data_IF_401531560458
#
_entry.id   IF_401531560458
#
_cell.length_a   1.000
_cell.length_b   1.000
_cell.length_c   1.000
_cell.angle_alpha   90.00
_cell.angle_beta   90.00
_cell.angle_gamma   90.00
#
_symmetry.space_group_name_H-M   'P 1'
#
loop_
_entity.id
_entity.type
_entity.pdbx_description
1 polymer ?
#
# COMPACT_ATOMS: atom_id res chain seq x y z
N UNK A 1 31.90 2.18 -5.34
CA UNK A 1 31.14 1.20 -6.31
C UNK A 1 29.89 1.03 -5.38
N UNK A 2 28.49 1.17 -5.98
CA UNK A 2 27.26 1.02 -5.41
C UNK A 2 27.15 -0.97 -5.60
N UNK A 3 27.14 -1.60 -4.61
CA UNK A 3 26.74 -2.91 -4.22
C UNK A 3 25.49 -3.43 -4.80
N UNK A 4 25.19 -3.91 -5.58
CA UNK A 4 24.42 -5.08 -6.25
C UNK A 4 23.89 -6.23 -5.58
N UNK A 5 23.14 -6.02 -4.74
CA UNK A 5 22.25 -7.74 -4.07
C UNK A 5 21.11 -7.90 -4.78
N UNK A 6 21.22 -9.20 -5.38
CA UNK A 6 20.04 -9.79 -6.39
C UNK A 6 19.18 -10.71 -5.58
N UNK A 7 17.71 -10.34 -5.26
CA UNK A 7 16.91 -11.32 -4.98
C UNK A 7 16.11 -11.77 -5.54
N UNK A 8 15.82 -13.49 -5.15
CA UNK A 8 15.01 -14.02 -6.72
C UNK A 8 14.45 -15.04 -5.37
N UNK A 9 12.80 -15.18 -5.37
CA UNK A 9 11.73 -15.58 -4.31
C UNK A 9 12.20 -17.23 -4.37
N UNK A 10 12.08 -18.14 -4.09
CA UNK A 10 11.41 -19.62 -3.93
C UNK A 10 10.75 -19.68 -2.85
N UNK A 11 10.02 -20.89 -3.03
CA UNK A 11 9.07 -21.78 -2.14
C UNK A 11 9.44 -21.28 -0.70
N UNK A 12 10.48 -21.37 -0.36
CA UNK A 12 10.82 -21.24 1.41
C UNK A 12 11.17 -19.59 1.62
N UNK A 13 12.14 -19.07 1.13
CA UNK A 13 12.14 -17.57 0.85
C UNK A 13 11.58 -16.76 0.12
N UNK A 14 10.46 -15.69 0.82
CA UNK A 14 9.81 -14.94 0.03
C UNK A 14 10.33 -13.44 0.66
N UNK A 15 11.33 -13.17 1.16
CA UNK A 15 11.84 -11.87 2.05
C UNK A 15 13.11 -12.52 1.71
N UNK A 16 13.78 -10.81 0.80
CA UNK A 16 14.88 -10.54 0.67
C UNK A 16 16.01 -10.74 1.98
N UNK A 17 15.60 -9.43 2.66
CA UNK A 17 16.34 -9.19 3.71
C UNK A 17 15.56 -9.17 4.98
N UNK A 18 15.47 -10.10 6.05
CA UNK A 18 14.87 -9.75 6.98
C UNK A 18 15.88 -9.41 8.76
N UNK A 19 15.48 -8.46 8.79
CA UNK A 19 15.75 -7.87 9.97
C UNK A 19 14.83 -8.14 11.41
N UNK A 20 14.15 -9.10 11.64
CA UNK A 20 13.28 -9.76 12.46
C UNK A 20 14.23 -10.14 13.79
N UNK A 21 13.47 -9.58 14.60
CA UNK A 21 13.89 -9.46 16.19
C UNK A 21 15.44 -8.50 16.49
N UNK A 22 15.70 -7.45 15.77
CA UNK A 22 16.80 -6.59 15.93
C UNK A 22 16.18 -5.64 17.07
N UNK A 23 17.17 -5.38 18.08
CA UNK A 23 17.41 -4.09 18.85
C UNK A 23 18.81 -3.33 18.69
N UNK A 24 18.11 -1.79 18.80
CA UNK A 24 19.08 -1.14 18.80
C UNK A 24 20.50 -1.37 17.59
N UNK A 25 20.28 -1.19 16.55
CA UNK A 25 20.64 -1.63 15.45
C UNK A 25 20.87 -0.74 14.54
N UNK A 26 21.67 0.46 13.67
CA UNK A 26 21.90 0.92 13.08
C UNK A 26 22.49 0.23 11.69
N UNK A 27 21.85 0.15 10.35
CA UNK A 27 22.14 -0.50 9.63
C UNK A 27 22.60 1.13 7.72
N UNK A 28 23.93 1.14 7.80
CA UNK A 28 23.72 1.79 6.22
C UNK A 28 24.01 0.95 5.59
N UNK A 29 23.28 1.74 4.06
CA UNK A 29 23.07 0.94 3.18
C UNK A 29 23.28 1.74 1.77
N UNK A 30 24.21 2.77 2.36
CA UNK A 30 24.76 4.18 1.06
C UNK A 30 25.26 3.29 -0.11
N UNK A 31 23.97 3.59 -1.27
CA UNK A 31 25.27 2.82 -2.15
C UNK A 31 24.75 1.16 -2.52
N UNK A 32 23.87 1.04 -1.67
CA UNK A 32 22.65 -0.51 -1.68
C UNK A 32 21.81 -0.20 -2.78
N UNK A 33 22.16 -1.64 -3.79
CA UNK A 33 20.65 -1.49 -4.60
C UNK A 33 20.45 -2.94 -4.40
N UNK A 34 19.15 -3.22 -4.36
CA UNK A 34 18.08 -4.45 -3.88
C UNK A 34 17.52 -4.49 -5.37
N UNK A 35 18.32 -5.47 -6.06
CA UNK A 35 17.32 -5.90 -7.19
C UNK A 35 16.59 -7.08 -7.50
N UNK A 36 15.32 -6.88 -7.27
CA UNK A 36 14.26 -8.17 -6.91
C UNK A 36 14.33 -8.80 -8.13
N UNK A 37 14.24 -10.44 -8.65
CA UNK A 37 13.99 -10.91 -9.45
C UNK A 37 12.78 -11.93 -9.60
N UNK A 38 12.04 -11.26 -9.34
CA UNK A 38 10.01 -11.82 -9.15
C UNK A 38 9.32 -10.87 -7.56
N UNK A 39 8.78 -11.70 -7.24
CA UNK A 39 7.58 -11.06 -6.52
C UNK A 39 7.73 -11.25 -5.14
N UNK A 40 8.49 -10.55 -4.17
CA UNK A 40 8.72 -10.83 -2.90
C UNK A 40 8.71 -9.65 -1.81
N UNK A 41 9.14 -9.48 -0.42
CA UNK A 41 9.13 -8.60 0.47
C UNK A 41 10.62 -8.56 0.56
N UNK A 42 11.04 -7.38 -0.06
CA UNK A 42 12.48 -6.65 -0.16
C UNK A 42 13.42 -6.64 1.35
N UNK A 43 12.36 -5.89 2.14
CA UNK A 43 12.68 -5.93 3.37
C UNK A 43 11.89 -6.48 4.31
N UNK A 44 12.21 -7.07 5.55
CA UNK A 44 11.60 -7.00 6.93
C UNK A 44 11.73 -6.64 7.88
N UNK A 45 10.90 -5.52 8.43
CA UNK A 45 11.08 -5.13 10.03
C UNK A 45 10.31 -5.75 10.94
N UNK A 46 10.09 -6.58 11.38
CA UNK A 46 9.55 -7.38 12.75
C UNK A 46 10.03 -7.71 13.76
N UNK A 47 9.16 -7.56 15.36
CA UNK A 47 9.51 -7.48 16.28
C UNK A 47 11.06 -6.59 16.59
N UNK A 48 11.21 -5.64 15.85
CA UNK A 48 12.66 -4.75 16.17
C UNK A 48 12.29 -3.22 17.14
N UNK A 49 13.22 -3.20 17.50
CA UNK A 49 13.26 -1.97 18.73
C UNK A 49 14.44 -0.83 18.51
N UNK A 50 14.36 0.21 18.49
CA UNK A 50 15.82 1.20 17.93
C UNK A 50 16.26 0.74 16.96
N UNK A 51 15.34 0.39 15.63
CA UNK A 51 16.51 0.02 14.15
C UNK A 51 16.22 1.57 13.16
N UNK A 52 17.54 1.32 12.99
CA UNK A 52 17.92 2.73 11.67
C UNK A 52 18.45 1.79 10.30
N UNK A 53 17.45 2.37 9.37
CA UNK A 53 17.84 1.68 7.99
C UNK A 53 17.94 3.04 7.51
N UNK A 54 19.21 2.79 6.69
CA UNK A 54 19.81 4.26 6.01
C UNK A 54 20.26 4.38 4.35
N UNK A 55 20.02 4.56 3.96
CA UNK A 55 20.47 4.51 2.24
C UNK A 55 19.99 3.64 1.35
N UNK A 56 19.39 2.91 1.61
CA UNK A 56 18.75 1.22 0.47
C UNK A 56 18.28 2.19 -0.63
N UNK A 57 18.19 1.32 -2.44
CA UNK A 57 17.61 1.27 -3.19
C UNK A 57 16.46 0.24 -3.73
N UNK A 58 15.74 0.24 -3.50
CA UNK A 58 15.13 -0.99 -4.04
C UNK A 58 14.49 -1.00 -5.31
N UNK A 59 15.02 -2.07 -6.15
CA UNK A 59 13.92 -2.05 -7.62
C UNK A 59 14.00 -3.56 -8.42
N UNK A 60 12.84 -3.11 -8.91
CA UNK A 60 13.35 -4.85 -10.19
C UNK A 60 13.94 -5.58 -11.16
N UNK A 61 14.57 -6.44 -11.35
CA UNK A 61 14.87 -6.84 -12.73
C UNK A 61 13.90 -6.73 -14.04
N UNK A 62 12.70 -7.52 -13.33
CA UNK A 62 11.61 -6.79 -14.46
C UNK A 62 10.60 -6.63 -13.59
N UNK A 63 10.36 -5.36 -13.93
CA UNK A 63 9.24 -4.55 -13.44
C UNK A 63 7.88 -4.96 -13.47
N UNK A 64 7.30 -4.96 -12.28
CA UNK A 64 6.01 -5.34 -11.88
C UNK A 64 4.89 -4.80 -12.49
N UNK A 65 5.27 -4.17 -13.71
CA UNK A 65 4.26 -3.67 -14.39
C UNK A 65 4.98 -3.92 -16.09
N UNK A 66 4.10 -3.54 -17.13
CA UNK A 66 4.51 -3.33 -18.63
C UNK A 66 4.33 -1.95 -18.58
N UNK A 67 5.58 -1.38 -19.74
CA UNK A 67 4.80 -0.13 -20.46
C UNK A 67 5.50 0.01 -21.79
N UNK A 68 4.54 0.61 -22.84
CA UNK A 68 4.58 0.63 -24.75
C UNK A 68 3.88 1.52 -24.63
N UNK A 69 4.10 1.84 -25.86
CA UNK A 69 3.13 2.76 -26.65
C UNK A 69 2.48 2.45 -27.40
N UNK A 70 1.60 3.47 -28.28
CA UNK A 70 0.53 2.90 -29.17
C UNK A 70 1.44 3.26 -30.40
N UNK A 71 1.38 2.81 -31.06
CA UNK A 71 1.66 2.33 -32.43
C UNK A 71 0.89 2.30 -33.90
N UNK A 72 -0.33 2.14 -33.30
CA UNK A 72 -1.43 2.54 -34.25
C UNK A 72 -2.52 2.55 -33.83
N UNK A 73 -3.25 4.06 -34.44
CA UNK A 73 -4.62 4.40 -33.61
C UNK A 73 -5.75 4.50 -34.74
N UNK A 74 -6.88 4.31 -34.80
CA UNK A 74 -7.84 3.93 -36.02
C UNK A 74 -8.92 4.23 -35.36
N UNK A 75 -9.83 5.33 -35.14
CA UNK A 75 -11.29 5.97 -35.13
C UNK A 75 -11.79 4.60 -35.44
N UNK A 76 -12.95 4.42 -34.48
CA UNK A 76 -14.32 3.87 -34.63
C UNK A 76 -15.32 5.09 -35.03
N UNK A 77 -16.59 4.27 -35.70
CA UNK A 77 -17.87 5.26 -35.45
C UNK A 77 -18.32 5.89 -34.14
N UNK A 78 -17.62 5.53 -33.14
CA UNK A 78 -18.28 6.11 -31.63
C UNK A 78 -17.70 6.65 -31.17
N UNK A 79 -18.02 8.23 -30.80
CA UNK A 79 -16.91 9.05 -30.41
C UNK A 79 -16.08 9.02 -29.29
N UNK A 80 -14.58 8.55 -29.06
CA UNK A 80 -13.45 8.84 -28.25
C UNK A 80 -13.06 7.06 -28.18
N UNK A 81 -13.48 6.41 -29.27
CA UNK A 81 -13.39 4.80 -29.67
C UNK A 81 -12.60 4.54 -30.72
N UNK A 82 -11.30 4.03 -30.49
CA UNK A 82 -10.26 3.52 -31.38
C UNK A 82 -9.78 2.01 -31.11
N UNK A 83 -9.46 1.65 -32.21
CA UNK A 83 -8.71 0.37 -32.42
C UNK A 83 -7.29 0.64 -32.24
N UNK A 84 -6.35 0.31 -31.24
CA UNK A 84 -4.72 0.54 -31.18
C UNK A 84 -4.37 -0.70 -31.13
N UNK A 85 -3.07 -0.67 -31.99
CA UNK A 85 -1.78 -1.61 -31.48
C UNK A 85 -0.97 -0.76 -30.43
N UNK A 86 -0.82 -1.64 -29.39
CA UNK A 86 0.47 -1.09 -28.77
C UNK A 86 1.72 -2.03 -28.59
N UNK A 87 2.67 -1.22 -28.51
CA UNK A 87 4.43 -2.33 -28.52
C UNK A 87 4.49 -1.93 -27.00
N UNK A 88 5.11 -3.21 -26.55
CA UNK A 88 5.56 -2.81 -25.15
C UNK A 88 7.13 -2.87 -25.33
N UNK A 89 7.83 -2.03 -24.57
CA UNK A 89 8.74 -1.96 -24.25
C UNK A 89 10.02 -3.79 -24.09
N UNK A 90 11.07 -3.94 -24.22
CA UNK A 90 11.83 -4.74 -25.00
C UNK A 90 11.83 -5.03 -23.19
N UNK A 91 11.95 -4.58 -22.00
CA UNK A 91 12.46 -4.84 -20.65
C UNK A 91 11.21 -5.46 -20.02
N UNK A 92 9.74 -5.08 -20.68
CA UNK A 92 8.44 -5.48 -20.65
C UNK A 92 7.82 -6.29 -20.99
N UNK A 93 8.48 -7.71 -21.44
CA UNK A 93 7.80 -8.65 -21.77
C UNK A 93 6.60 -9.32 -21.35
N UNK A 94 5.09 -9.71 -22.01
CA UNK A 94 4.16 -10.25 -21.58
C UNK A 94 4.04 -11.61 -22.11
N UNK A 95 2.93 -12.20 -21.62
CA UNK A 95 2.75 -14.09 -21.72
C UNK A 95 0.92 -13.71 -22.16
N UNK A 96 0.62 -14.70 -22.97
CA UNK A 96 -0.97 -15.01 -22.80
C UNK A 96 -1.63 -14.79 -21.46
N UNK A 97 -1.09 -15.20 -20.79
CA UNK A 97 -1.71 -15.40 -19.50
C UNK A 97 -1.04 -14.15 -18.13
N UNK A 98 -0.45 -12.93 -18.23
CA UNK A 98 0.13 -12.48 -18.04
C UNK A 98 -1.39 -11.09 -17.54
N UNK A 99 -1.87 -10.79 -16.62
CA UNK A 99 -2.79 -10.00 -16.00
C UNK A 99 -3.01 -8.57 -16.86
N UNK A 100 -3.38 -7.89 -17.78
CA UNK A 100 -3.21 -6.74 -18.33
C UNK A 100 -4.11 -5.29 -17.91
N UNK A 101 -5.35 -5.48 -17.02
CA UNK A 101 -6.26 -5.04 -16.64
C UNK A 101 -6.75 -4.77 -15.51
N UNK A 102 -5.88 -5.38 -14.55
CA UNK A 102 -6.04 -5.21 -13.09
C UNK A 102 -5.73 -3.27 -12.81
N UNK A 103 -4.63 -2.73 -13.29
CA UNK A 103 -4.90 -1.40 -13.38
C UNK A 103 -4.37 -0.69 -14.40
N UNK A 104 -4.29 0.02 -15.45
CA UNK A 104 -3.36 0.42 -16.47
C UNK A 104 -3.69 2.28 -16.49
N UNK A 105 -2.94 3.07 -17.04
CA UNK A 105 -2.88 4.22 -17.36
C UNK A 105 -2.50 4.79 -19.01
N UNK A 106 -3.38 5.16 -19.68
CA UNK A 106 -2.83 5.88 -20.72
C UNK A 106 -2.18 7.32 -20.30
N UNK A 107 -1.25 7.81 -21.06
CA UNK A 107 -0.63 8.80 -20.62
C UNK A 107 -0.15 9.44 -22.09
N UNK A 108 0.03 10.88 -22.44
CA UNK A 108 -0.27 11.47 -23.57
C UNK A 108 1.51 11.70 -23.14
N UNK A 109 2.04 11.39 -24.76
CA UNK A 109 3.12 11.41 -25.26
C UNK A 109 4.62 12.45 -24.59
N UNK A 110 3.65 13.78 -24.72
CA UNK A 110 4.81 15.15 -24.60
C UNK A 110 4.41 15.54 -23.11
N UNK A 111 3.55 15.37 -22.86
CA UNK A 111 3.13 15.86 -21.44
C UNK A 111 3.73 14.94 -19.72
N UNK A 112 3.52 13.81 -20.33
CA UNK A 112 3.21 12.72 -19.60
C UNK A 112 1.66 12.47 -18.89
N UNK A 113 0.46 13.71 -18.94
CA UNK A 113 -0.31 13.36 -18.53
C UNK A 113 -1.21 12.27 -18.67
N UNK A 114 -2.03 12.07 -17.63
CA UNK A 114 -2.69 10.62 -17.48
C UNK A 114 -3.93 11.15 -18.99
N UNK A 115 -4.29 10.24 -19.53
CA UNK A 115 -5.64 10.51 -20.32
C UNK A 115 -6.71 9.66 -19.95
N UNK A 116 -7.65 10.33 -19.62
CA UNK A 116 -8.69 9.01 -18.94
C UNK A 116 -9.91 8.46 -20.15
N UNK A 117 -9.05 6.93 -19.84
CA UNK A 117 -9.80 6.13 -20.94
C UNK A 117 -9.87 4.68 -20.72
N UNK A 118 -10.88 3.99 -21.18
CA UNK A 118 -10.79 2.39 -20.56
C UNK A 118 -10.73 1.66 -21.87
N UNK A 119 -10.12 0.25 -21.47
CA UNK A 119 -10.06 -1.28 -22.44
C UNK A 119 -11.29 -1.10 -22.32
N UNK A 120 -12.17 -1.34 -23.71
CA UNK A 120 -13.14 -2.44 -23.82
C UNK A 120 -12.81 -3.37 -23.93
N UNK A 121 -12.08 -4.33 -25.33
CA UNK A 121 -11.68 -5.45 -25.10
C UNK A 121 -9.75 -5.39 -25.79
N UNK A 122 -9.43 -6.22 -25.62
CA UNK A 122 -8.10 -6.47 -25.72
C UNK A 122 -7.76 -7.95 -26.07
N UNK A 123 -6.34 -8.34 -27.23
CA UNK A 123 -5.67 -9.59 -27.96
C UNK A 123 -4.84 -9.47 -27.62
N UNK A 124 -3.89 -10.42 -26.79
CA UNK A 124 -2.86 -10.62 -27.16
C UNK A 124 -1.79 -11.02 -28.70
N UNK A 125 -1.25 -10.62 -28.87
CA UNK A 125 -0.11 -10.86 -30.39
C UNK A 125 1.45 -11.57 -30.09
N UNK A 126 1.98 -10.91 -29.57
CA UNK A 126 3.13 -11.48 -28.99
C UNK A 126 3.26 -11.07 -27.83
N UNK A 127 4.99 -11.50 -27.48
CA UNK A 127 5.30 -10.86 -26.02
C UNK A 127 5.49 -9.73 -25.67
N UNK A 128 5.25 -8.94 -27.05
CA UNK A 128 5.68 -7.53 -27.11
C UNK A 128 4.57 -6.45 -27.34
N UNK A 129 3.49 -7.42 -28.38
CA UNK A 129 2.64 -6.73 -28.79
C UNK A 129 0.91 -7.18 -28.20
N UNK A 130 0.32 -6.16 -28.07
CA UNK A 130 -1.09 -6.40 -27.98
C UNK A 130 -2.43 -5.41 -28.80
N UNK A 131 -3.21 -6.06 -29.00
CA UNK A 131 -4.38 -4.93 -30.15
C UNK A 131 -5.44 -4.37 -28.72
N UNK A 132 -5.92 -3.51 -28.83
CA UNK A 132 -7.30 -2.99 -28.04
C UNK A 132 -8.41 -2.16 -28.89
N UNK A 133 -9.38 -2.85 -28.54
CA UNK A 133 -10.43 -1.43 -28.39
C UNK A 133 -10.78 -0.79 -26.87
N UNK A 134 -9.93 0.62 -27.43
CA UNK A 134 -10.06 1.52 -26.38
C UNK A 134 -11.43 3.11 -26.25
N UNK A 135 -11.75 3.21 -25.31
CA UNK A 135 -12.38 4.54 -25.19
C UNK A 135 -11.63 5.39 -24.68
N UNK A 136 -10.75 6.37 -25.08
CA UNK A 136 -10.45 7.39 -24.42
C UNK A 136 -9.94 8.67 -25.26
N UNK A 137 -10.09 10.12 -24.50
CA UNK A 137 -10.50 11.21 -24.89
C UNK A 137 -8.85 11.27 -25.40
N UNK A 138 -8.94 11.76 -26.78
CA UNK A 138 -7.80 12.39 -27.41
C UNK A 138 -6.29 11.22 -27.60
N UNK A 139 -5.94 9.77 -27.61
CA UNK A 139 -5.84 9.20 -27.78
C UNK A 139 -4.93 8.87 -28.80
N UNK A 140 -3.77 9.14 -29.12
CA UNK A 140 -3.10 9.09 -30.79
C UNK A 140 -1.90 8.11 -30.54
N UNK A 141 -1.71 8.02 -31.48
CA UNK A 141 0.09 7.35 -31.91
C UNK A 141 1.04 8.08 -31.33
N UNK A 142 2.18 7.17 -30.34
CA UNK A 142 3.02 7.55 -29.64
C UNK A 142 2.92 7.87 -28.19
N UNK A 143 1.37 7.99 -27.98
CA UNK A 143 0.98 7.33 -26.19
C UNK A 143 1.57 6.52 -25.94
N UNK A 144 1.63 6.62 -24.07
CA UNK A 144 2.14 5.94 -23.63
C UNK A 144 1.25 5.08 -22.92
N UNK A 145 1.66 3.78 -22.46
CA UNK A 145 0.39 2.72 -21.90
C UNK A 145 1.44 2.26 -20.98
N UNK A 146 0.79 2.25 -19.71
CA UNK A 146 1.69 1.06 -18.83
C UNK A 146 0.20 0.61 -17.93
N UNK A 147 0.51 -0.73 -17.50
CA UNK A 147 -0.36 -1.56 -16.82
C UNK A 147 0.24 -2.74 -15.95
N UNK A 148 -0.26 -2.51 -14.81
CA UNK A 148 0.19 -3.43 -13.89
C UNK A 148 -0.30 -4.67 -13.56
N UNK A 149 0.59 -5.66 -13.77
CA UNK A 149 0.72 -7.48 -13.73
C UNK A 149 0.22 -7.65 -11.77
N UNK A 150 0.33 -6.88 -10.66
CA UNK A 150 -0.11 -8.19 -9.23
C UNK A 150 -0.65 -6.43 -8.93
N UNK A 151 -1.56 -6.64 -7.97
CA UNK A 151 -2.19 -5.46 -7.43
C UNK A 151 -2.31 -6.33 -5.86
N UNK A 152 -1.67 -5.29 -4.66
CA UNK A 152 -1.76 -5.81 -3.43
C UNK A 152 -1.22 -6.97 -3.59
N UNK A 153 0.28 -7.08 -4.06
CA UNK A 153 1.28 -8.17 -3.56
C UNK A 153 1.86 -7.57 -2.18
N UNK A 154 3.14 -7.88 -1.93
CA UNK A 154 4.14 -7.69 -0.61
C UNK A 154 4.92 -6.46 -0.66
N UNK A 155 4.42 -5.47 0.55
CA UNK A 155 5.16 -4.40 -0.21
C UNK A 155 6.96 -4.42 0.32
N UNK A 156 7.69 -2.86 -0.79
CA UNK A 156 8.80 -3.41 -0.82
C UNK A 156 9.56 -2.92 0.74
N UNK A 157 9.21 -2.61 1.68
CA UNK A 157 9.49 -2.20 3.03
C UNK A 157 8.41 -2.84 4.01
N UNK A 158 8.27 -3.72 4.97
CA UNK A 158 7.12 -4.50 5.82
C UNK A 158 7.66 -4.04 7.12
N UNK A 159 6.81 -3.11 7.86
CA UNK A 159 7.68 -2.90 9.54
C UNK A 159 6.46 -3.46 10.08
N UNK A 160 6.40 -4.07 11.03
CA UNK A 160 5.55 -5.14 11.94
C UNK A 160 6.41 -5.18 13.27
N UNK A 161 4.66 -4.59 14.13
CA UNK A 161 5.47 -5.39 15.45
C UNK A 161 6.44 -4.28 16.43
N UNK A 162 6.65 -3.89 15.76
CA UNK A 162 8.24 -2.89 15.80
C UNK A 162 8.27 -1.13 16.79
N UNK A 163 9.19 -0.77 17.57
CA UNK A 163 9.18 0.27 18.25
C UNK A 163 10.50 1.37 17.42
N UNK A 164 10.19 2.67 16.94
CA UNK A 164 11.14 3.23 17.17
C UNK A 164 12.15 2.85 15.95
N UNK A 165 11.68 2.94 14.94
CA UNK A 165 12.01 2.42 13.56
C UNK A 165 12.23 3.66 12.97
N UNK A 166 13.27 3.99 11.94
CA UNK A 166 13.40 4.96 11.57
C UNK A 166 14.27 4.84 9.96
N UNK A 167 13.59 5.38 8.96
CA UNK A 167 13.81 5.02 7.48
C UNK A 167 14.54 6.38 6.78
N UNK A 168 15.90 6.72 6.34
CA UNK A 168 16.36 7.29 6.13
C UNK A 168 16.80 7.51 4.69
N UNK A 169 16.89 8.39 4.04
CA UNK A 169 17.43 8.57 2.35
C UNK A 169 17.50 6.79 1.83
N UNK A 170 16.05 6.25 1.77
CA UNK A 170 15.55 5.09 1.29
C UNK A 170 15.14 5.71 -0.27
N UNK A 171 14.77 4.75 -0.95
CA UNK A 171 14.59 4.67 -2.28
C UNK A 171 13.92 3.38 -2.98
N UNK A 172 12.79 3.76 -3.37
CA UNK A 172 11.41 2.49 -3.82
C UNK A 172 11.30 3.16 -5.60
N UNK A 173 11.94 2.06 -6.07
CA UNK A 173 11.64 2.65 -7.89
C UNK A 173 10.58 1.21 -8.05
N UNK A 174 10.40 0.28 -7.78
CA UNK A 174 9.12 -0.07 -8.46
C UNK A 174 9.02 -1.79 -7.14
N UNK A 175 7.55 -1.74 -7.17
CA UNK A 175 7.34 -3.02 -6.34
C UNK A 175 5.59 -3.52 -6.57
N UNK A 176 5.64 -4.37 -6.48
CA UNK A 176 4.05 -4.94 -6.82
C UNK A 176 3.29 -4.72 -6.02
N UNK A 177 2.98 -4.30 -4.82
CA UNK A 177 2.27 -4.25 -4.00
C UNK A 177 2.61 -2.55 -3.39
N UNK A 178 2.48 -2.25 -2.22
CA UNK A 178 2.85 -0.99 -1.46
C UNK A 178 4.40 -0.91 -1.58
N UNK A 179 4.59 0.62 -1.04
CA UNK A 179 5.97 0.86 -0.69
C UNK A 179 6.32 0.76 0.33
N UNK A 180 6.04 1.11 1.22
CA UNK A 180 6.23 0.84 3.03
C UNK A 180 5.23 0.95 3.39
N UNK A 181 4.68 -0.40 4.46
CA UNK A 181 3.48 -0.65 5.02
C UNK A 181 4.09 -0.65 6.46
N UNK A 182 3.36 -0.18 7.19
CA UNK A 182 3.55 0.05 8.46
C UNK A 182 1.88 -0.99 9.54
N UNK A 183 2.51 -2.27 10.28
CA UNK A 183 1.00 -2.27 10.80
C UNK A 183 1.34 -2.78 12.48
N UNK A 184 0.88 -2.45 13.59
CA UNK A 184 1.17 -2.68 15.12
C UNK A 184 2.54 -2.15 15.56
N UNK A 185 2.65 -0.82 14.81
CA UNK A 185 4.11 -0.51 15.35
C UNK A 185 4.24 0.88 15.86
N UNK A 186 5.04 1.20 16.65
CA UNK A 186 5.40 2.42 17.52
C UNK A 186 6.33 3.28 16.96
N UNK A 187 6.28 4.28 17.24
CA UNK A 187 7.02 5.71 17.10
C UNK A 187 8.11 4.70 15.59
N UNK A 188 7.07 5.38 14.46
CA UNK A 188 7.67 5.34 12.94
C UNK A 188 8.29 6.59 12.64
N UNK A 189 9.17 6.64 11.51
CA UNK A 189 9.44 7.83 10.92
C UNK A 189 10.31 7.88 9.65
N UNK A 190 9.96 8.59 8.89
CA UNK A 190 10.46 8.41 7.36
C UNK A 190 11.06 9.74 7.05
N UNK A 191 11.99 9.51 6.52
CA UNK A 191 13.00 10.65 6.29
C UNK A 191 13.78 10.72 5.24
N UNK A 192 13.32 11.42 4.38
CA UNK A 192 13.44 11.56 2.88
C UNK A 192 13.40 10.54 2.34
N UNK A 193 12.14 9.48 2.50
CA UNK A 193 11.82 8.29 1.54
C UNK A 193 11.32 9.28 0.01
N UNK A 194 11.84 8.00 -0.90
CA UNK A 194 11.51 8.38 -2.55
C UNK A 194 11.19 6.85 -2.42
N UNK A 195 9.61 7.31 -3.22
CA UNK A 195 8.87 6.09 -4.01
C UNK A 195 8.68 6.67 -5.48
N UNK A 196 9.65 6.91 -5.73
CA UNK A 196 9.78 7.46 -7.48
C UNK A 196 10.03 6.20 -8.39
N UNK A 197 9.62 6.23 -9.86
CA UNK A 197 10.24 5.16 -10.63
C UNK A 197 11.94 5.82 -11.32
N UNK A 198 12.09 4.95 -11.70
CA UNK A 198 13.45 5.05 -12.13
C UNK A 198 13.40 5.62 -13.50
N UNK A 199 14.69 6.74 -13.70
CA UNK A 199 14.54 7.27 -15.25
C UNK A 199 13.91 6.95 -16.16
N UNK A 200 12.85 7.47 -16.72
CA UNK A 200 12.23 6.85 -17.90
C UNK A 200 10.87 6.08 -18.35
N UNK A 201 10.45 5.96 -16.96
CA UNK A 201 9.30 5.28 -16.24
C UNK A 201 8.33 6.43 -15.67
N UNK A 202 6.70 6.00 -15.82
CA UNK A 202 5.98 6.95 -15.11
C UNK A 202 4.63 5.57 -14.38
N UNK A 203 5.87 5.05 -13.49
CA UNK A 203 5.01 3.98 -12.84
C UNK A 203 6.21 3.47 -11.48
N UNK A 204 6.11 3.73 -10.13
CA UNK A 204 7.16 2.88 -9.23
C UNK A 204 5.79 2.47 -8.50
N UNK A 205 5.03 1.79 -7.79
CA UNK A 205 4.51 1.03 -6.24
C UNK A 205 3.15 0.84 -7.91
N UNK A 206 2.84 -0.42 -7.48
CA UNK A 206 1.38 -0.77 -8.35
C UNK A 206 0.06 -0.62 -7.06
N UNK A 207 0.13 0.16 -5.80
CA UNK A 207 -0.65 0.42 -4.57
C UNK A 207 -0.21 1.82 -4.02
N UNK A 208 -0.60 1.65 -2.64
CA UNK A 208 0.28 3.12 -2.38
C UNK A 208 1.48 3.31 -2.22
N UNK A 209 1.64 4.19 -1.90
CA UNK A 209 3.49 4.84 -1.73
C UNK A 209 3.61 4.50 -0.21
N UNK A 210 2.54 4.88 0.53
CA UNK A 210 2.50 4.57 2.24
C UNK A 210 1.19 3.86 2.62
N UNK A 211 1.44 2.60 3.41
CA UNK A 211 0.56 2.30 4.63
C UNK A 211 0.91 2.04 5.53
N UNK A 212 -0.21 2.59 6.50
CA UNK A 212 -0.16 1.88 8.03
C UNK A 212 -1.07 1.80 8.69
N UNK A 213 -1.63 0.57 9.49
CA UNK A 213 -2.80 0.29 9.97
C UNK A 213 -2.31 0.00 11.66
N UNK A 214 -3.49 0.46 12.14
CA UNK A 214 -2.73 -0.24 14.02
C UNK A 214 -1.80 0.62 14.89
N UNK A 215 -0.77 1.83 14.47
CA UNK A 215 0.09 2.51 14.91
C UNK A 215 -0.15 2.98 16.30
N UNK A 216 0.86 3.09 17.01
CA UNK A 216 0.83 4.28 17.98
C UNK A 216 1.72 5.01 17.98
N UNK A 217 1.87 5.92 19.58
CA UNK A 217 2.62 7.02 19.46
C UNK A 217 2.39 7.98 18.19
N UNK A 218 3.87 7.95 17.51
CA UNK A 218 4.11 8.99 16.33
C UNK A 218 4.44 8.56 15.12
N UNK A 219 3.48 8.63 14.31
CA UNK A 219 4.44 8.69 12.72
C UNK A 219 4.59 9.76 11.79
N UNK A 220 5.84 9.51 11.53
CA UNK A 220 6.27 10.91 10.48
C UNK A 220 6.77 10.89 9.41
N UNK A 221 6.55 11.21 8.58
CA UNK A 221 7.01 11.56 7.28
C UNK A 221 7.27 12.87 7.48
N UNK A 222 8.84 13.17 7.18
CA UNK A 222 9.71 13.89 6.76
C UNK A 222 10.11 14.68 5.15
N UNK A 223 10.17 15.27 4.55
CA UNK A 223 11.19 15.54 3.19
C UNK A 223 10.92 14.31 2.37
N UNK A 224 9.67 13.59 1.84
CA UNK A 224 9.89 12.41 1.49
C UNK A 224 9.05 13.30 0.02
N UNK A 225 9.23 12.21 -1.06
CA UNK A 225 8.60 12.85 -2.33
C UNK A 225 8.09 11.41 -3.09
N UNK A 226 6.80 11.18 -3.51
CA UNK A 226 5.99 10.19 -4.00
C UNK A 226 5.61 10.61 -5.46
N UNK A 227 6.12 9.66 -6.08
CA UNK A 227 5.44 10.01 -7.76
C UNK A 227 5.02 8.39 -8.23
N UNK A 228 4.14 8.70 -9.41
CA UNK A 228 3.82 7.87 -10.02
C UNK A 228 3.35 6.62 -9.24
N UNK A 229 3.25 6.45 -8.12
CA UNK A 229 2.09 5.41 -7.34
C UNK A 229 0.57 5.26 -7.88
N UNK A 230 0.61 3.62 -7.82
CA UNK A 230 -0.95 3.13 -8.28
C UNK A 230 -1.80 3.18 -7.44
N UNK A 231 -2.02 4.12 -6.25
CA UNK A 231 -3.03 4.50 -5.01
C UNK A 231 -2.55 5.50 -4.78
N UNK A 232 -3.05 5.83 -2.58
CA UNK A 232 -2.82 6.24 -2.18
C UNK A 232 -0.89 7.30 -1.43
N UNK A 233 -1.13 8.22 -1.90
CA UNK A 233 0.34 8.86 -1.13
C UNK A 233 0.64 7.89 -0.13
N UNK A 234 -0.10 8.38 0.99
CA UNK A 234 -0.30 7.76 2.33
C UNK A 234 -1.92 7.40 3.14
N UNK A 235 -2.17 6.44 3.56
CA UNK A 235 -2.91 5.67 4.49
C UNK A 235 -2.54 5.27 5.50
N UNK A 236 -3.57 6.16 6.48
CA UNK A 236 -3.24 5.71 7.71
C UNK A 236 -4.39 5.55 8.82
N UNK A 237 -4.52 4.80 9.67
CA UNK A 237 -6.11 4.22 9.82
C UNK A 237 -5.83 3.08 10.71
N UNK A 238 -6.98 2.94 11.92
CA UNK A 238 -7.44 2.02 12.38
C UNK A 238 -8.70 1.02 12.16
N UNK A 239 -8.76 0.28 12.57
CA UNK A 239 -10.67 -0.40 11.89
C UNK A 239 -11.50 -0.42 12.54
N UNK A 240 -12.54 0.00 12.56
CA UNK A 240 -13.62 -0.09 13.07
C UNK A 240 -14.58 -1.82 12.50
N UNK A 241 -14.58 -2.66 13.98
CA UNK A 241 -15.33 -3.88 13.83
C UNK A 241 -16.84 -3.72 14.60
N UNK A 242 -17.56 -5.07 14.00
CA UNK A 242 -18.77 -5.22 14.43
C UNK A 242 -18.93 -6.16 15.23
N UNK A 243 -19.41 -5.71 16.40
CA UNK A 243 -19.96 -6.53 17.19
C UNK A 243 -20.89 -7.94 16.97
N UNK A 244 -20.66 -8.87 16.89
CA UNK A 244 -21.12 -9.86 16.49
C UNK A 244 -22.76 -10.59 17.33
N UNK A 245 -21.74 -11.12 18.96
CA UNK A 245 -22.11 -11.66 19.36
C UNK A 245 -21.93 -11.32 21.07
N UNK A 246 -23.01 -10.95 21.35
CA UNK A 246 -23.13 -10.33 22.88
C UNK A 246 -22.94 -11.53 24.26
N UNK A 247 -22.41 -12.06 24.53
CA UNK A 247 -22.22 -12.93 25.07
C UNK A 247 -22.76 -12.56 26.74
N UNK A 248 -22.31 -11.68 27.63
CA UNK A 248 -22.31 -11.16 28.59
C UNK A 248 -22.70 -9.58 28.63
N UNK A 249 -22.99 -8.77 30.00
CA UNK A 249 -22.46 -7.56 30.05
C UNK A 249 -21.60 -6.94 29.47
N UNK A 250 -20.14 -7.72 29.49
CA UNK A 250 -18.73 -6.98 29.58
C UNK A 250 -17.97 -7.88 28.39
N UNK A 251 -18.61 -9.08 27.93
CA UNK A 251 -18.51 -10.09 26.83
C UNK A 251 -18.59 -10.17 25.46
N UNK A 252 -18.14 -10.31 24.76
CA UNK A 252 -18.82 -10.45 23.15
C UNK A 252 -17.74 -10.84 21.82
N UNK A 253 -18.04 -10.94 20.97
CA UNK A 253 -17.55 -11.33 19.84
C UNK A 253 -17.18 -9.92 19.07
N UNK A 254 -15.90 -9.70 18.52
CA UNK A 254 -15.93 -8.65 17.86
C UNK A 254 -15.67 -9.68 16.32
N UNK A 255 -15.83 -8.96 15.50
CA UNK A 255 -15.55 -9.38 13.75
C UNK A 255 -14.95 -8.49 13.06
N UNK A 256 -13.71 -8.85 12.77
CA UNK A 256 -13.45 -8.04 11.03
C UNK A 256 -14.18 -8.46 10.11
N UNK A 257 -13.81 -7.61 9.41
CA UNK A 257 -14.68 -7.84 7.75
C UNK A 257 -13.59 -9.17 7.14
N UNK A 258 -14.25 -10.26 6.80
CA UNK A 258 -13.19 -11.13 5.77
C UNK A 258 -12.96 -10.43 4.73
N UNK A 259 -11.81 -10.56 4.13
CA UNK A 259 -11.30 -9.94 3.12
C UNK A 259 -11.84 -10.05 1.94
N UNK A 260 -12.59 -9.20 1.13
CA UNK A 260 -13.06 -9.59 -0.18
C UNK A 260 -12.06 -10.53 -1.30
N UNK A 261 -11.02 -10.59 -0.52
CA UNK A 261 -10.05 -11.86 -1.60
C UNK A 261 -9.06 -10.79 -2.06
N UNK A 262 -9.05 -9.48 -1.84
CA UNK A 262 -8.00 -8.36 -2.84
C UNK A 262 -7.19 -7.83 -1.70
N UNK A 263 -7.48 -8.12 -0.71
CA UNK A 263 -6.21 -7.25 0.99
C UNK A 263 -5.63 -8.52 1.47
N UNK A 264 -4.62 -8.28 1.27
CA UNK A 264 -3.81 -9.15 2.07
C UNK A 264 -3.20 -9.02 3.81
N UNK A 265 -4.63 -8.01 4.79
CA UNK A 265 -4.44 -7.34 5.81
C UNK A 265 -4.31 -8.34 6.85
N UNK A 266 -3.50 -8.30 7.82
CA UNK A 266 -3.59 -8.88 8.87
C UNK A 266 -5.18 -8.94 9.55
N UNK A 267 -5.32 -9.80 10.67
CA UNK A 267 -5.92 -9.47 11.60
C UNK A 267 -5.30 -8.87 12.67
N UNK A 268 -6.47 -7.88 13.14
CA UNK A 268 -5.86 -6.96 13.90
C UNK A 268 -7.42 -6.82 15.08
N UNK A 269 -6.31 -7.42 16.20
CA UNK A 269 -7.44 -7.40 17.34
C UNK A 269 -6.72 -6.68 18.34
N UNK A 270 -7.96 -5.82 19.23
CA UNK A 270 -6.99 -5.41 20.20
C UNK A 270 -5.53 -5.82 21.27
N UNK A 271 -5.57 -5.68 21.91
CA UNK A 271 -4.62 -5.73 22.81
C UNK A 271 -4.88 -5.49 24.70
N UNK A 272 -4.95 -6.36 25.44
CA UNK A 272 -5.38 -6.09 26.79
C UNK A 272 -4.91 -5.18 27.38
N UNK A 273 -5.75 -4.09 27.73
CA UNK A 273 -5.13 -2.49 28.00
C UNK A 273 -5.51 -1.28 26.99
N UNK A 274 -5.89 -1.96 25.95
CA UNK A 274 -6.52 -0.69 24.71
C UNK A 274 -7.91 -0.17 24.91
N UNK A 275 -7.86 0.99 24.43
CA UNK A 275 -9.42 1.51 24.49
C UNK A 275 -9.87 1.58 23.29
N UNK A 276 -11.42 0.90 23.41
CA UNK A 276 -12.51 0.75 22.53
C UNK A 276 -13.23 2.03 22.68
N UNK A 277 -13.53 2.78 21.35
CA UNK A 277 -14.79 3.38 21.00
C UNK A 277 -16.18 2.64 20.58
N UNK A 278 -16.89 2.68 21.16
CA UNK A 278 -18.31 2.55 20.69
C UNK A 278 -18.74 3.40 19.75
N UNK A 279 -19.22 3.24 18.39
CA UNK A 279 -19.89 3.76 17.89
C UNK A 279 -20.93 3.60 16.97
N UNK A 280 -21.47 5.14 16.45
CA UNK A 280 -22.72 4.31 15.79
C UNK A 280 -22.53 4.28 14.50
N UNK A 281 -22.37 3.63 13.85
CA UNK A 281 -22.52 3.14 12.26
C UNK A 281 -22.96 4.58 11.32
N UNK A 282 -24.15 5.08 11.77
CA UNK A 282 -24.52 6.32 10.55
C UNK A 282 -24.07 7.57 10.46
N UNK A 283 -22.82 7.69 11.52
CA UNK A 283 -22.43 8.94 11.91
C UNK A 283 -21.15 8.83 12.82
N UNK A 284 -20.62 7.86 13.22
CA UNK A 284 -19.14 7.71 13.73
C UNK A 284 -19.28 8.22 15.34
N UNK A 285 -21.06 8.82 15.54
CA UNK A 285 -20.50 9.03 16.83
C UNK A 285 -20.14 8.40 18.22
N UNK A 286 -19.33 8.99 18.64
CA UNK A 286 -18.68 7.97 19.93
C UNK A 286 -19.99 7.97 21.17
N UNK A 287 -20.21 6.87 21.47
CA UNK A 287 -21.19 6.70 22.55
C UNK A 287 -21.22 6.20 24.02
N UNK A 288 -19.80 5.68 24.07
CA UNK A 288 -19.16 5.14 25.01
C UNK A 288 -17.37 4.55 24.56
N UNK A 289 -17.00 4.19 25.66
CA UNK A 289 -15.45 4.14 25.86
C UNK A 289 -15.08 2.71 26.51
N UNK A 290 -14.69 1.53 26.27
CA UNK A 290 -14.65 0.78 26.82
C UNK A 290 -12.91 0.27 27.32
N UNK A 291 -12.30 -0.11 28.82
CA UNK A 291 -11.09 -0.93 28.30
C UNK A 291 -11.08 -1.85 28.17
N UNK A 292 -9.71 -2.49 27.49
CA UNK A 292 -9.57 -4.24 26.98
C UNK A 292 -9.25 -5.00 28.44
N UNK A 293 -9.93 -5.37 28.80
CA UNK A 293 -9.01 -6.68 30.11
C UNK A 293 -8.97 -8.22 30.00
N UNK A 294 -9.44 -8.50 28.61
CA UNK A 294 -9.05 -10.11 28.38
C UNK A 294 -9.57 -9.81 27.11
N UNK A 295 -8.94 -10.31 25.90
CA UNK A 295 -8.88 -10.70 24.68
C UNK A 295 -8.34 -11.90 24.44
N UNK A 296 -9.42 -13.31 23.62
CA UNK A 296 -8.95 -14.66 22.69
C UNK A 296 -9.59 -14.22 21.42
N UNK A 297 -8.02 -14.78 20.42
CA UNK A 297 -8.24 -14.27 18.87
C UNK A 297 -8.97 -16.07 18.91
N UNK A 298 -9.72 -15.38 17.55
CA UNK A 298 -10.26 -16.69 16.92
C UNK A 298 -9.78 -16.84 15.40
N UNK A 299 -8.59 -16.85 14.85
CA UNK A 299 -8.15 -16.06 13.67
C UNK A 299 -8.84 -17.12 12.87
N UNK A 300 -9.07 -18.40 12.79
CA UNK A 300 -9.82 -19.12 11.82
C UNK A 300 -11.05 -18.83 11.62
N UNK A 301 -11.76 -17.86 12.07
CA UNK A 301 -13.20 -17.57 11.91
C UNK A 301 -13.23 -15.90 12.18
N UNK A 302 -12.07 -15.02 11.34
CA UNK A 302 -12.00 -13.79 11.37
C UNK A 302 -12.22 -12.76 12.69
N UNK A 303 -12.26 -13.65 13.84
CA UNK A 303 -13.40 -13.19 15.16
C UNK A 303 -12.06 -12.74 16.41
N UNK A 304 -12.53 -12.20 17.05
CA UNK A 304 -11.72 -12.42 18.48
C UNK A 304 -12.77 -12.11 19.52
N UNK A 305 -12.58 -12.81 20.47
CA UNK A 305 -13.79 -12.61 21.92
C UNK A 305 -13.13 -12.12 23.02
N UNK A 306 -13.75 -10.50 23.47
CA UNK A 306 -13.05 -9.48 24.15
C UNK A 306 -13.79 -9.41 25.49
N UNK A 307 -13.33 -9.37 26.32
CA UNK A 307 -14.40 -8.57 27.77
C UNK A 307 -13.61 -7.13 27.93
N UNK A 308 -14.47 -6.70 28.70
CA UNK A 308 -14.28 -5.09 28.68
C UNK A 308 -14.64 -4.70 30.04
N UNK A 309 -14.18 -3.50 30.36
CA UNK A 309 -14.18 -3.15 32.05
C UNK A 309 -15.72 -3.28 32.73
N UNK A 310 -16.51 -2.61 31.59
CA UNK A 310 -17.93 -2.40 32.22
C UNK A 310 -19.20 -2.63 31.27
N UNK A 311 -20.35 -2.71 31.89
CA UNK A 311 -21.25 -3.16 30.65
C UNK A 311 -21.60 -2.52 29.44
N UNK A 312 -21.62 -3.51 28.21
CA UNK A 312 -22.02 -3.09 26.70
C UNK A 312 -23.59 -2.94 27.01
N UNK A 313 -24.15 -1.78 25.95
CA UNK A 313 -25.64 -1.63 25.38
C UNK A 313 -25.97 -3.04 25.21
N UNK A 314 -27.48 -3.49 25.60
CA UNK A 314 -28.15 -5.04 25.38
C UNK A 314 -28.11 -5.00 23.79
N UNK A 315 -28.46 -3.91 23.07
CA UNK A 315 -28.33 -4.27 21.56
C UNK A 315 -27.04 -3.63 21.08
N UNK A 316 -26.67 -4.28 20.27
CA UNK A 316 -25.62 -3.60 19.53
C UNK A 316 -26.00 -3.60 18.24
N UNK A 317 -27.04 -3.79 17.42
CA UNK A 317 -27.34 -3.10 16.04
C UNK A 317 -26.50 -1.93 15.51
N UNK A 318 -26.53 -1.93 14.72
CA UNK A 318 -26.06 -0.29 13.95
C UNK A 318 -24.50 0.39 14.85
N UNK A 319 -24.19 -0.74 15.67
CA UNK A 319 -22.93 -0.41 16.56
C UNK A 319 -21.53 -0.63 15.86
N UNK A 320 -20.54 -0.33 16.22
CA UNK A 320 -18.79 -0.90 15.74
C UNK A 320 -18.41 -0.07 16.90
N UNK A 321 -16.79 -0.89 16.91
CA UNK A 321 -15.96 -0.85 18.07
C UNK A 321 -14.48 -0.42 16.99
N UNK A 322 -14.13 0.78 17.53
CA UNK A 322 -13.00 1.40 17.23
C UNK A 322 -11.69 0.98 18.40
N UNK A 323 -10.55 0.63 17.84
CA UNK A 323 -9.62 0.40 19.20
C UNK A 323 -8.80 1.99 18.86
N UNK A 324 -8.97 2.67 19.68
CA UNK A 324 -8.51 4.26 19.46
C UNK A 324 -6.76 4.44 20.03
N UNK A 325 -6.68 3.28 20.84
CA UNK A 325 -5.52 3.56 21.54
C UNK A 325 -4.19 3.17 20.00
N UNK A 326 -4.55 2.79 19.06
CA UNK A 326 -4.01 2.20 17.74
C UNK A 326 -4.04 3.40 16.81
N UNK A 327 -3.96 4.62 16.71
CA UNK A 327 -4.54 5.65 15.85
C UNK A 327 -3.00 6.86 16.38
N UNK A 328 -2.10 6.57 15.79
CA UNK A 328 -0.95 7.43 16.20
C UNK A 328 -1.27 9.21 15.90
N UNK A 329 -0.31 9.99 16.75
CA UNK A 329 -0.41 10.99 16.36
C UNK A 329 0.49 11.19 14.59
N UNK A 330 0.22 11.91 13.58
CA UNK A 330 0.84 12.15 12.30
C UNK A 330 1.00 13.25 12.03
N UNK A 331 2.48 12.86 12.00
CA UNK A 331 2.91 14.39 10.98
C UNK A 331 3.29 14.17 9.72
N UNK A 332 3.16 14.69 8.66
CA UNK A 332 3.39 15.13 6.96
C UNK A 332 4.12 16.56 7.09
N UNK A 333 5.43 16.24 7.24
CA UNK A 333 6.03 17.91 6.69
C UNK A 333 6.82 17.95 5.50
N UNK A 334 7.17 18.95 4.61
CA UNK A 334 7.70 19.07 3.73
C UNK A 334 7.50 17.97 2.62
N UNK A 335 6.64 16.98 2.53
CA UNK A 335 6.72 16.16 1.15
C UNK A 335 6.24 16.67 -0.27
N UNK A 336 6.48 15.95 -0.92
CA UNK A 336 5.68 16.27 -2.43
C UNK A 336 5.52 14.91 -2.77
N UNK A 337 4.14 14.93 -3.21
CA UNK A 337 3.34 13.91 -3.75
C UNK A 337 2.84 14.27 -5.29
N UNK A 338 3.01 13.64 -6.33
CA UNK A 338 2.53 14.25 -7.83
C UNK A 338 2.22 12.81 -8.51
N UNK A 339 1.01 12.77 -9.66
CA UNK A 339 0.71 11.65 -10.69
C UNK A 339 0.61 10.57 -9.84
N UNK A 340 -0.32 10.09 -9.38
CA UNK A 340 -1.25 9.24 -8.44
C UNK A 340 -2.51 8.88 -8.35
N UNK A 341 -2.54 7.89 -8.49
CA UNK A 341 -4.48 7.40 -8.98
C UNK A 341 -5.05 7.84 -7.89
N UNK A 342 -4.86 7.81 -6.82
CA UNK A 342 -6.27 8.35 -5.76
C UNK A 342 -5.85 9.42 -4.96
N UNK A 343 -6.10 8.88 -3.75
CA UNK A 343 -5.78 10.63 -2.78
C UNK A 343 -4.47 10.29 -2.06
N UNK A 344 -4.14 12.24 -1.90
CA UNK A 344 -3.02 12.11 -1.95
C UNK A 344 -2.80 12.10 -0.46
N UNK A 345 -3.39 11.94 0.68
CA UNK A 345 -3.47 11.68 2.60
C UNK A 345 -4.68 11.52 2.70
N UNK A 346 -4.85 9.92 3.27
CA UNK A 346 -5.85 9.50 3.94
C UNK A 346 -5.57 9.37 5.16
N UNK A 347 -5.83 9.61 6.58
CA UNK A 347 -6.43 9.64 7.29
C UNK A 347 -7.49 9.38 8.44
N UNK A 348 -7.25 8.68 8.85
CA UNK A 348 -8.27 8.07 9.92
C UNK A 348 -7.34 7.97 11.52
N UNK A 349 -7.14 9.15 12.34
CA UNK A 349 -6.45 9.63 13.44
C UNK A 349 -7.05 10.48 14.25
N UNK A 350 -6.60 10.51 15.59
CA UNK A 350 -6.97 11.35 16.53
C UNK A 350 -6.02 12.65 16.17
N UNK A 351 -5.36 12.88 15.74
CA UNK A 351 -4.23 14.22 15.61
C UNK A 351 -3.56 14.10 14.48
N UNK A 352 -3.38 14.95 13.54
CA UNK A 352 -1.82 15.34 12.88
C UNK A 352 -1.46 16.76 12.57
N UNK A 353 -0.69 16.59 12.16
CA UNK A 353 -0.01 17.90 11.38
C UNK A 353 0.63 17.84 10.14
N UNK A 354 0.11 18.52 8.84
CA UNK A 354 0.30 18.27 7.82
C UNK A 354 0.93 20.07 7.73
N UNK A 355 1.94 20.01 6.99
CA UNK A 355 2.63 21.36 7.13
C UNK A 355 3.56 21.08 6.09
N UNK A 356 3.93 22.63 5.24
CA UNK A 356 4.67 22.75 4.03
C UNK A 356 4.57 21.52 3.07
N UNK A 357 3.80 20.90 2.61
CA UNK A 357 3.74 19.73 1.57
C UNK A 357 2.83 19.95 0.13
N UNK A 358 3.45 19.87 -0.83
CA UNK A 358 2.93 19.97 -2.60
C UNK A 358 2.24 19.08 -2.98
N UNK A 359 1.24 18.69 -3.06
CA UNK A 359 0.15 17.79 -3.70
C UNK A 359 -0.46 17.81 -5.45
#
# INVERSE_FOLDING_TARGET
NPQKIMFTPTYEYDIGFDLSGLSDVKISAYGVRFIVDGFMEPVRIKNCENVELLGLTVTHKRKPFSRGHVTKCTPRNEENVFDVTVELDEDCPITQKTPMLLRYMWCDALSGRNKNGGIISYTYVDEHHFTAVVKCVGLCVGDEFNTVHAFHSRPAIHIAESKNITLTDVTINSQPGMGVVGNRSENVSLKRLWVVPECGYHWSTNTDATHFTSMTGKLRLENCVFEYHGDDFTNVHGYYQEVVTRVSDTEFFMQEKTPDGTHTQALDYPDVGDTLELTRKSDLRVLDTYKVEKVTPMPDEWMCRVTVDHPMPESTEGLMLADVTRLPFVEIIGCSASSHFARGVLLKTHGALVERNTM
#
